data_IF_721948600276
#
_entry.id   IF_721948600276
#
_cell.length_a   1.000
_cell.length_b   1.000
_cell.length_c   1.000
_cell.angle_alpha   90.00
_cell.angle_beta   90.00
_cell.angle_gamma   90.00
#
_symmetry.space_group_name_H-M   'P 1'
#
loop_
_entity.id
_entity.type
_entity.pdbx_description
1 polymer ?
#
# COMPACT_ATOMS: atom_id res chain seq x y z
N UNK A 1 11.24 22.26 -7.35
CA UNK A 1 12.02 21.78 -6.47
C UNK A 1 11.26 22.11 -4.85
N UNK A 2 11.17 23.40 -4.92
CA UNK A 2 10.18 23.67 -3.97
C UNK A 2 9.34 22.67 -3.44
N UNK A 3 8.66 22.23 -3.87
CA UNK A 3 7.24 21.75 -3.81
C UNK A 3 7.51 20.12 -3.17
N UNK A 4 8.81 19.48 -3.66
CA UNK A 4 9.09 18.20 -3.30
C UNK A 4 9.82 18.45 -1.84
N UNK A 5 10.88 19.60 -1.64
CA UNK A 5 10.72 19.90 -0.15
C UNK A 5 9.95 19.44 0.65
N UNK A 6 8.58 20.19 0.38
CA UNK A 6 7.68 20.87 1.48
C UNK A 6 6.66 19.24 1.35
N UNK A 7 6.71 18.41 0.38
CA UNK A 7 5.97 16.90 1.00
C UNK A 7 6.66 16.39 1.24
N UNK A 8 8.08 16.07 1.42
CA UNK A 8 8.92 15.96 2.56
C UNK A 8 8.86 15.99 3.84
N UNK A 9 8.94 17.48 4.23
CA UNK A 9 8.64 17.91 5.68
C UNK A 9 7.49 17.48 5.95
N UNK A 10 6.12 17.83 5.32
CA UNK A 10 5.01 17.39 5.33
C UNK A 10 4.54 15.99 5.94
N UNK A 11 6.10 14.95 4.88
CA UNK A 11 5.17 13.29 4.87
C UNK A 11 6.27 13.03 6.84
N UNK A 12 7.57 14.04 6.90
CA UNK A 12 8.13 13.89 8.02
C UNK A 12 7.21 14.08 9.27
N UNK A 13 6.49 15.23 9.12
CA UNK A 13 5.99 15.78 10.30
C UNK A 13 4.37 14.31 10.14
N UNK A 14 3.64 14.14 9.46
CA UNK A 14 2.86 13.07 9.73
C UNK A 14 3.52 11.33 9.82
N UNK A 15 5.09 11.13 9.80
CA UNK A 15 5.74 9.89 10.00
C UNK A 15 5.67 9.93 11.95
N UNK A 16 6.47 11.08 12.33
CA UNK A 16 6.19 11.46 13.53
C UNK A 16 5.02 11.57 14.34
N UNK A 17 4.19 11.68 13.56
CA UNK A 17 2.62 11.87 14.18
C UNK A 17 2.23 10.53 14.56
N UNK A 18 2.39 9.01 13.20
CA UNK A 18 1.60 7.86 13.23
C UNK A 18 2.66 6.87 14.23
N UNK A 19 4.05 7.45 14.24
CA UNK A 19 4.78 6.75 15.18
C UNK A 19 4.14 7.22 16.51
N UNK A 20 3.78 8.11 17.41
CA UNK A 20 3.55 8.25 18.12
C UNK A 20 1.88 8.71 19.03
N UNK A 21 1.31 7.94 17.93
CA UNK A 21 -0.45 7.71 17.70
C UNK A 21 -0.42 5.85 18.73
N UNK A 22 -1.35 6.03 19.67
CA UNK A 22 -1.79 5.33 20.36
C UNK A 22 -2.53 4.72 19.21
N UNK A 23 -2.06 3.33 18.36
CA UNK A 23 -3.27 2.74 17.42
C UNK A 23 -2.36 1.10 17.17
N UNK A 24 -3.68 0.58 17.60
CA UNK A 24 -3.35 -1.15 18.09
C UNK A 24 -4.28 -1.69 16.00
N UNK A 25 -3.86 -1.07 15.01
CA UNK A 25 -5.06 -1.36 13.87
C UNK A 25 -4.46 -3.01 13.32
N UNK A 26 -5.58 -4.24 13.85
CA UNK A 26 -5.33 -5.81 13.71
C UNK A 26 -6.17 -5.69 12.10
N UNK A 27 -4.61 -5.91 11.31
CA UNK A 27 -4.91 -6.19 9.63
C UNK A 27 -4.92 -7.63 9.42
N UNK A 28 -5.20 -8.47 8.61
CA UNK A 28 -5.61 -9.40 7.98
C UNK A 28 -5.27 -9.57 6.62
N UNK A 29 -4.37 -11.26 6.46
CA UNK A 29 -4.29 -11.18 4.79
C UNK A 29 -5.69 -11.16 3.82
N UNK A 30 -5.55 -10.59 2.29
CA UNK A 30 -6.23 -10.62 1.54
C UNK A 30 -7.01 -9.17 1.85
N UNK A 31 -6.95 -7.95 3.01
CA UNK A 31 -7.87 -7.25 3.12
C UNK A 31 -6.47 -5.87 2.63
N UNK A 32 -8.00 -4.84 1.55
CA UNK A 32 -7.33 -3.75 1.10
C UNK A 32 -7.51 -2.72 2.24
N UNK A 33 -6.44 -1.90 2.17
CA UNK A 33 -6.61 -0.45 3.06
C UNK A 33 -6.06 0.55 2.15
N UNK A 34 -6.74 1.78 2.55
CA UNK A 34 -5.71 2.86 2.83
C UNK A 34 -4.88 2.83 3.28
N UNK A 35 -3.34 3.19 3.16
CA UNK A 35 -2.45 3.38 3.96
C UNK A 35 -1.60 4.37 3.62
N UNK A 36 -0.42 4.60 4.62
CA UNK A 36 0.57 5.84 4.22
C UNK A 36 1.47 5.23 4.05
N UNK A 37 2.03 5.37 2.60
CA UNK A 37 3.00 4.85 1.62
C UNK A 37 4.32 5.58 1.81
N UNK A 38 4.23 7.40 2.00
CA UNK A 38 4.80 8.09 1.90
C UNK A 38 5.20 8.77 0.71
N UNK A 39 5.94 10.03 0.92
CA UNK A 39 7.27 10.58 -0.04
C UNK A 39 8.45 9.68 -0.02
N UNK A 40 8.67 9.16 -0.99
CA UNK A 40 9.62 8.21 -1.18
C UNK A 40 10.65 8.98 -2.29
N UNK A 41 11.71 7.97 -2.44
CA UNK A 41 13.15 8.94 -3.69
C UNK A 41 12.87 8.12 -4.54
N UNK A 42 13.28 8.66 -5.87
CA UNK A 42 13.47 7.85 -7.14
C UNK A 42 12.66 7.20 -7.49
N UNK A 43 12.16 6.03 -7.77
CA UNK A 43 11.18 5.42 -8.59
C UNK A 43 10.14 4.45 -7.59
N UNK A 44 10.41 4.67 -6.33
CA UNK A 44 9.37 4.40 -5.94
C UNK A 44 8.16 4.91 -5.53
N UNK A 45 7.20 3.88 -5.68
CA UNK A 45 5.66 4.66 -5.39
C UNK A 45 5.06 5.75 -4.54
N UNK A 46 4.85 6.51 -4.64
CA UNK A 46 4.61 7.57 -3.69
C UNK A 46 3.23 7.67 -3.55
N UNK A 47 2.97 7.74 -2.08
CA UNK A 47 1.71 8.25 -1.60
C UNK A 47 0.83 9.66 -2.23
N UNK A 48 -0.57 9.82 -2.24
CA UNK A 48 -0.97 11.01 -2.75
C UNK A 48 -1.80 11.27 -1.47
N UNK A 49 -2.59 12.52 -1.87
CA UNK A 49 -3.01 13.56 -0.93
C UNK A 49 -2.34 13.87 0.37
N UNK A 50 -3.07 14.76 1.61
CA UNK A 50 -2.49 15.28 2.39
C UNK A 50 -1.62 14.07 3.61
N UNK A 51 -2.25 12.58 3.74
CA UNK A 51 -1.92 11.18 4.06
C UNK A 51 -0.76 10.93 3.73
N UNK A 52 -0.66 10.91 2.42
CA UNK A 52 0.62 10.66 1.47
C UNK A 52 0.31 8.72 1.06
N UNK A 53 -0.74 8.88 0.87
CA UNK A 53 -1.84 7.50 1.50
C UNK A 53 -2.16 6.82 -0.10
N UNK A 54 -2.23 5.13 -0.20
CA UNK A 54 -2.55 4.62 -1.34
C UNK A 54 -3.48 3.63 -0.52
N UNK A 55 -4.13 2.73 -1.44
CA UNK A 55 -5.03 1.53 -1.34
C UNK A 55 -3.76 0.49 -1.68
N UNK A 56 -3.90 -0.49 -0.61
CA UNK A 56 -2.39 -1.43 -0.03
C UNK A 56 -3.34 -2.59 -0.18
N UNK A 57 -2.78 -3.64 -0.94
CA UNK A 57 -3.70 -5.10 -0.78
C UNK A 57 -2.42 -5.92 0.77
N UNK A 58 -2.77 -6.38 1.79
CA UNK A 58 -2.12 -7.17 2.78
C UNK A 58 -2.02 -8.55 2.39
N UNK A 59 -0.40 -9.12 1.67
CA UNK A 59 -0.16 -9.90 1.37
C UNK A 59 0.23 -11.20 2.57
N UNK A 60 0.04 -10.59 3.63
CA UNK A 60 0.92 -11.29 5.02
C UNK A 60 1.37 -10.27 6.24
N UNK A 61 0.58 -10.89 7.42
CA UNK A 61 0.80 -10.37 8.68
C UNK A 61 2.06 -11.04 9.42
N UNK A 62 3.49 -10.18 9.43
CA UNK A 62 4.46 -10.78 10.40
C UNK A 62 3.94 -10.52 11.67
N UNK A 63 3.72 -9.70 12.50
CA UNK A 63 3.38 -9.41 13.86
C UNK A 63 1.99 -8.19 14.21
N UNK A 64 2.04 -8.19 15.08
CA UNK A 64 1.03 -7.30 15.35
C UNK A 64 1.24 -5.88 14.96
N UNK A 65 2.32 -5.52 14.33
CA UNK A 65 3.28 -4.17 14.24
C UNK A 65 3.65 -4.26 12.85
N UNK A 66 3.74 -5.20 11.96
CA UNK A 66 4.23 -5.35 11.09
C UNK A 66 3.43 -6.55 9.71
N UNK A 67 3.52 -5.76 8.61
CA UNK A 67 2.65 -6.19 7.18
C UNK A 67 3.24 -6.22 6.06
N UNK A 68 3.10 -7.31 5.07
CA UNK A 68 3.89 -7.15 3.99
C UNK A 68 2.69 -6.28 3.43
N UNK A 69 2.90 -5.69 2.60
CA UNK A 69 1.74 -5.43 1.86
C UNK A 69 2.19 -5.11 0.03
N UNK A 70 1.17 -5.36 -0.98
CA UNK A 70 1.86 -4.33 -2.50
C UNK A 70 0.45 -3.20 -2.96
N UNK A 71 0.89 -2.12 -2.98
CA UNK A 71 0.76 -0.84 -3.62
C UNK A 71 -0.62 -1.41 -4.83
N UNK A 72 -1.90 -0.67 -5.24
CA UNK A 72 -2.70 -0.91 -5.92
C UNK A 72 -2.22 0.87 -6.24
N UNK A 73 -2.69 1.20 -7.65
CA UNK A 73 -2.90 2.19 -8.55
C UNK A 73 -3.96 1.78 -9.62
N UNK A 74 -4.56 3.01 -9.78
CA UNK A 74 -5.97 3.05 -10.84
C UNK A 74 -4.78 3.55 -12.36
N UNK A 75 -3.63 3.86 -12.30
CA UNK A 75 -2.67 3.39 -13.45
C UNK A 75 -2.52 2.41 -14.24
N UNK A 76 -3.00 1.93 -15.61
CA UNK A 76 -2.25 1.00 -15.90
C UNK A 76 -1.21 1.01 -17.12
N UNK A 77 -0.35 0.09 -16.74
CA UNK A 77 1.09 -0.17 -17.64
C UNK A 77 1.28 -1.43 -18.30
N UNK A 78 1.50 -1.72 -19.53
CA UNK A 78 1.55 -2.90 -20.08
C UNK A 78 3.30 -3.17 -20.01
N UNK A 79 3.22 -3.86 -18.65
CA UNK A 79 4.68 -4.43 -18.35
C UNK A 79 4.19 -5.75 -16.97
N UNK A 80 5.28 -6.54 -17.44
CA UNK A 80 5.04 -7.50 -15.89
C UNK A 80 4.36 -7.76 -14.95
N UNK A 81 5.00 -6.42 -13.95
CA UNK A 81 5.22 -5.51 -12.58
C UNK A 81 3.41 -4.92 -12.67
N UNK A 82 2.86 -5.11 -13.60
CA UNK A 82 1.53 -4.56 -12.79
C UNK A 82 0.66 -5.58 -13.92
N UNK A 83 -0.23 -5.78 -12.26
CA UNK A 83 -1.08 -6.94 -12.64
C UNK A 83 -3.01 -6.36 -12.88
N UNK A 84 -3.43 -6.28 -13.18
CA UNK A 84 -4.48 -5.95 -13.70
C UNK A 84 -5.94 -6.60 -12.27
N UNK A 85 -6.35 -5.77 -11.95
CA UNK A 85 -7.12 -6.81 -11.07
C UNK A 85 -8.53 -5.57 -10.68
N UNK A 86 -9.76 -6.41 -10.58
CA UNK A 86 -11.16 -5.91 -10.24
C UNK A 86 -11.74 -6.43 -9.22
N UNK A 87 -11.94 -5.18 -8.36
CA UNK A 87 -12.70 -5.47 -7.08
C UNK A 87 -14.02 -4.40 -6.94
N UNK A 88 -15.03 -4.96 -7.16
CA UNK A 88 -16.76 -3.86 -6.78
C UNK A 88 -16.73 -2.92 -7.94
N UNK A 89 -16.76 -3.80 -9.56
CA UNK A 89 -16.42 -3.28 -10.55
C UNK A 89 -15.57 -2.18 -11.01
N UNK A 90 -14.67 -1.78 -9.85
CA UNK A 90 -13.17 -1.25 -9.67
C UNK A 90 -12.04 -1.75 -10.29
N UNK A 91 -11.51 -1.19 -11.77
CA UNK A 91 -10.62 -1.98 -12.30
C UNK A 91 -8.93 -1.29 -11.41
N UNK A 92 -8.27 -2.14 -10.69
CA UNK A 92 -7.05 -1.67 -10.48
C UNK A 92 -5.72 -1.95 -10.93
N UNK A 93 -4.70 -1.92 -10.85
CA UNK A 93 -3.17 -2.67 -11.04
C UNK A 93 -2.81 -2.75 -9.42
N UNK A 94 -2.14 -4.05 -9.57
CA UNK A 94 -1.83 -4.34 -8.46
C UNK A 94 0.18 -4.13 -8.69
N UNK A 95 1.02 -3.42 -8.13
CA UNK A 95 2.15 -2.91 -8.32
C UNK A 95 2.97 -3.44 -7.55
N UNK A 96 3.24 -5.04 -8.51
CA UNK A 96 4.57 -5.99 -8.06
C UNK A 96 5.38 -5.49 -7.83
N UNK A 97 6.50 -4.76 -8.40
CA UNK A 97 7.65 -4.61 -8.12
C UNK A 97 7.62 -3.06 -6.80
N UNK A 98 6.47 -2.70 -6.41
CA UNK A 98 6.46 -1.62 -5.41
C UNK A 98 6.35 -2.56 -3.69
N UNK A 99 5.77 -3.77 -4.04
CA UNK A 99 6.20 -4.67 -2.15
C UNK A 99 6.38 -3.80 -1.52
N UNK A 100 6.29 -4.05 -0.45
CA UNK A 100 6.71 -3.61 1.07
C UNK A 100 6.29 -4.01 2.32
N UNK A 101 7.64 -3.89 3.27
CA UNK A 101 6.41 -4.04 4.70
C UNK A 101 6.52 -2.92 5.05
N UNK A 102 5.37 -2.88 5.89
CA UNK A 102 5.15 -1.14 6.55
C UNK A 102 4.28 -1.94 7.98
N UNK A 103 4.79 -1.13 8.92
CA UNK A 103 4.33 -0.67 10.18
C UNK A 103 2.56 -0.57 10.29
N UNK A 104 2.14 -1.42 10.88
CA UNK A 104 0.44 -1.28 11.26
C UNK A 104 -0.20 0.05 11.31
N UNK A 105 0.49 0.99 12.08
CA UNK A 105 0.40 2.24 12.76
C UNK A 105 0.24 3.14 11.14
N UNK A 106 0.91 2.64 9.79
CA UNK A 106 -0.03 3.22 9.10
C UNK A 106 -1.15 3.26 7.91
N UNK A 107 -1.86 1.87 8.85
CA UNK A 107 -2.74 1.86 8.35
C UNK A 107 -3.71 2.68 8.77
N UNK A 108 -4.65 3.13 7.27
CA UNK A 108 -5.89 4.14 7.91
C UNK A 108 -7.33 3.86 8.01
N UNK A 109 -8.27 2.94 6.75
CA UNK A 109 -9.26 2.68 6.59
C UNK A 109 -9.29 1.32 5.88
N UNK A 110 -9.93 0.66 6.31
CA UNK A 110 -10.37 -0.66 5.17
C UNK A 110 -11.48 -0.33 4.53
N UNK A 111 -10.73 -0.52 2.98
CA UNK A 111 -11.12 -0.55 1.77
C UNK A 111 -12.45 -2.21 1.74
N UNK A 112 -11.57 -3.45 2.12
CA UNK A 112 -13.17 -4.43 2.01
C UNK A 112 -11.55 -5.54 1.76
N UNK A 113 -12.29 -6.64 1.36
CA UNK A 113 -11.41 -7.61 1.64
C UNK A 113 -11.51 -8.39 0.16
N UNK A 114 -10.53 -9.14 -0.71
CA UNK A 114 -10.66 -9.78 -1.27
C UNK A 114 -10.97 -11.33 -1.56
N UNK A 115 -11.54 -11.83 -3.00
CA UNK A 115 -12.21 -13.01 -2.50
C UNK A 115 -10.73 -13.85 -2.44
N UNK A 116 -11.16 -15.21 -2.10
CA UNK A 116 -9.67 -15.84 -2.69
C UNK A 116 -9.37 -16.41 -3.86
N UNK A 117 -10.07 -16.54 -4.49
CA UNK A 117 -9.23 -17.08 -5.93
C UNK A 117 -8.77 -15.92 -6.51
N UNK A 118 -9.37 -15.03 -6.67
CA UNK A 118 -8.10 -13.42 -6.79
C UNK A 118 -7.00 -12.93 -6.38
N UNK A 119 -6.84 -13.68 -5.23
CA UNK A 119 -5.83 -13.36 -4.50
C UNK A 119 -5.08 -14.17 -4.50
N UNK A 120 -5.40 -15.43 -4.53
CA UNK A 120 -4.24 -16.95 -4.87
C UNK A 120 -3.49 -16.42 -6.01
N UNK A 121 -4.14 -15.60 -7.25
CA UNK A 121 -3.49 -15.24 -8.16
C UNK A 121 -2.62 -14.36 -8.25
N UNK A 122 -2.85 -13.27 -7.29
CA UNK A 122 -1.81 -12.41 -6.80
C UNK A 122 -0.82 -12.96 -6.41
N UNK A 123 -1.04 -13.73 -5.19
CA UNK A 123 -0.05 -14.30 -4.24
C UNK A 123 1.20 -14.69 -5.69
N UNK A 124 0.76 -15.71 -6.75
CA UNK A 124 1.57 -16.35 -7.75
C UNK A 124 2.27 -15.10 -8.45
N UNK A 125 1.58 -14.45 -8.86
CA UNK A 125 2.25 -13.25 -9.68
C UNK A 125 3.61 -12.55 -8.62
N UNK A 126 3.25 -12.31 -7.78
CA UNK A 126 3.77 -12.21 -6.54
C UNK A 126 5.08 -12.86 -6.21
N UNK A 127 4.74 -13.95 -5.91
CA UNK A 127 5.91 -15.81 -5.64
C UNK A 127 6.76 -15.54 -6.90
N UNK A 128 6.66 -15.14 -8.43
CA UNK A 128 7.28 -15.35 -9.43
C UNK A 128 8.04 -14.90 -9.65
N UNK A 129 8.93 -13.24 -8.95
CA UNK A 129 8.91 -12.50 -8.35
C UNK A 129 9.54 -11.96 -7.55
#
# INVERSE_FOLDING_TARGET
MTDKISKIINWSLLKVRMDHAFRNVYVIKKEIWWASIGMNIGHEENGKNSLFERPVLVLRRYSNHLALVVPLSSKFKTNRYYFKIEYKGRISSVLVSQIRVISTKRFIRKIGTLDRALFETIQKEVSVH
#
